data_IF_259646273548
#
_entry.id   IF_259646273548
#
_cell.length_a   1.000
_cell.length_b   1.000
_cell.length_c   1.000
_cell.angle_alpha   90.00
_cell.angle_beta   90.00
_cell.angle_gamma   90.00
#
_symmetry.space_group_name_H-M   'P 1'
#
loop_
_entity.id
_entity.type
_entity.pdbx_description
1 polymer ?
#
# COMPACT_ATOMS: atom_id res chain seq x y z
N UNK A 1 -12.93 30.16 3.62
CA UNK A 1 -13.84 29.88 3.18
C UNK A 1 -14.65 28.32 2.95
N UNK A 2 -12.90 27.08 2.69
CA UNK A 2 -13.75 26.16 2.42
C UNK A 2 -13.84 25.58 4.00
N UNK A 3 -12.80 25.81 5.09
CA UNK A 3 -12.79 25.45 6.26
C UNK A 3 -13.98 25.38 7.09
N UNK A 4 -14.55 26.90 6.57
CA UNK A 4 -15.88 27.21 7.26
C UNK A 4 -17.19 26.92 6.59
N UNK A 5 -17.45 26.20 5.36
CA UNK A 5 -18.51 25.54 4.71
C UNK A 5 -17.97 24.31 5.25
N UNK A 6 -17.21 23.46 5.48
CA UNK A 6 -16.91 21.82 5.54
C UNK A 6 -17.36 21.81 6.60
N UNK A 7 -17.96 23.05 8.00
CA UNK A 7 -18.26 22.80 9.30
C UNK A 7 -20.07 23.31 9.69
N UNK A 8 -20.39 23.22 8.59
CA UNK A 8 -21.86 23.10 8.21
C UNK A 8 -22.96 21.73 8.42
N UNK A 9 -23.16 21.88 9.15
CA UNK A 9 -24.01 20.57 9.27
C UNK A 9 -24.71 19.85 8.37
N UNK A 10 -24.73 19.84 7.37
CA UNK A 10 -25.22 19.51 5.48
C UNK A 10 -23.97 18.94 5.21
N UNK A 11 -23.26 19.66 5.23
CA UNK A 11 -21.55 19.35 4.42
C UNK A 11 -20.56 17.95 5.78
N UNK A 12 -20.92 18.46 6.92
CA UNK A 12 -20.46 17.58 7.97
C UNK A 12 -20.90 16.09 8.12
N UNK A 13 -22.28 16.01 8.43
CA UNK A 13 -23.41 15.05 8.13
C UNK A 13 -23.54 14.23 6.86
N UNK A 14 -23.17 14.34 5.76
CA UNK A 14 -23.08 14.06 4.26
C UNK A 14 -22.30 13.22 4.13
N UNK A 15 -23.01 11.55 4.45
CA UNK A 15 -22.00 10.43 3.93
C UNK A 15 -21.22 10.77 2.36
N UNK A 16 -19.75 10.76 2.54
CA UNK A 16 -19.42 11.12 1.13
C UNK A 16 -19.66 10.16 -0.25
N UNK A 17 -20.21 11.13 -1.61
CA UNK A 17 -20.93 10.01 -2.60
C UNK A 17 -19.87 8.60 -3.15
N UNK A 18 -18.92 8.96 -2.76
CA UNK A 18 -17.29 7.69 -3.37
C UNK A 18 -17.79 6.39 -2.11
N UNK A 19 -18.57 6.63 -0.96
CA UNK A 19 -18.22 5.36 0.14
C UNK A 19 -19.73 5.42 -0.02
N UNK A 20 -21.01 6.07 -0.25
CA UNK A 20 -22.22 5.56 -0.73
C UNK A 20 -22.23 4.73 -1.62
N UNK A 21 -21.27 4.82 -2.67
CA UNK A 21 -20.99 4.04 -3.98
C UNK A 21 -20.79 2.91 -3.95
N UNK A 22 -18.97 2.54 -3.21
CA UNK A 22 -18.66 1.38 -2.94
C UNK A 22 -19.95 0.74 -1.83
N UNK A 23 -20.32 1.14 -0.91
CA UNK A 23 -21.27 0.43 -0.03
C UNK A 23 -22.06 -0.11 -0.45
N UNK A 24 -22.84 0.66 -1.11
CA UNK A 24 -24.08 -0.13 -1.96
C UNK A 24 -23.38 -0.87 -3.40
N UNK A 25 -22.58 -1.44 -3.50
CA UNK A 25 -21.67 -2.83 -4.31
C UNK A 25 -21.93 -3.90 -3.40
N UNK A 26 -21.53 -3.29 -1.81
CA UNK A 26 -20.95 -4.70 -0.81
C UNK A 26 -19.95 -4.67 -0.78
N UNK A 27 -19.08 -3.40 -0.95
CA UNK A 27 -17.63 -3.80 -0.41
C UNK A 27 -17.24 -2.35 0.82
N UNK A 28 -16.02 -2.96 1.52
CA UNK A 28 -16.03 -1.91 2.54
C UNK A 28 -15.03 -0.98 2.19
N UNK A 29 -15.53 0.76 2.35
CA UNK A 29 -14.73 1.84 1.97
C UNK A 29 -13.41 2.08 3.38
N UNK A 30 -12.21 1.79 2.71
CA UNK A 30 -11.35 2.25 3.79
C UNK A 30 -10.80 3.79 3.41
N UNK A 31 -10.76 4.82 4.55
CA UNK A 31 -10.35 6.07 4.33
C UNK A 31 -8.83 5.73 4.92
N UNK A 32 -7.75 6.28 4.28
CA UNK A 32 -6.31 6.35 4.69
C UNK A 32 -6.09 7.88 5.29
N UNK A 33 -5.05 7.28 6.12
CA UNK A 33 -5.13 9.25 6.61
C UNK A 33 -3.86 9.86 5.27
N UNK A 34 -4.13 11.19 5.41
CA UNK A 34 -3.58 11.80 4.76
C UNK A 34 -2.31 11.88 4.63
N UNK A 35 -1.21 11.61 4.07
CA UNK A 35 0.39 11.99 4.22
C UNK A 35 0.76 10.70 4.38
N UNK A 36 -0.31 9.44 4.51
CA UNK A 36 0.64 8.29 4.73
C UNK A 36 1.05 7.16 4.41
N UNK A 37 1.78 7.57 2.98
CA UNK A 37 1.58 6.75 1.63
C UNK A 37 2.53 5.30 2.31
N UNK A 38 2.87 4.62 3.29
CA UNK A 38 3.08 3.55 3.84
C UNK A 38 1.90 2.96 4.40
N UNK A 39 0.61 3.29 4.30
CA UNK A 39 -0.77 2.43 4.25
C UNK A 39 -1.27 2.22 3.08
N UNK A 40 -0.37 2.80 1.99
CA UNK A 40 -1.40 2.90 0.21
C UNK A 40 -0.87 2.04 -0.26
N UNK A 41 -1.40 0.83 -0.78
CA UNK A 41 -0.72 -0.40 -1.59
C UNK A 41 -0.48 -0.06 -2.58
N UNK A 42 -0.72 1.23 -3.04
CA UNK A 42 -0.48 1.30 -4.50
C UNK A 42 0.90 2.68 -4.49
N UNK A 43 1.17 3.14 -3.03
CA UNK A 43 2.08 3.90 -2.87
C UNK A 43 3.30 3.65 -2.88
N UNK A 44 3.36 2.31 -2.01
CA UNK A 44 4.49 1.75 -1.65
C UNK A 44 5.60 1.02 -2.65
N UNK A 45 6.35 1.72 -3.20
CA UNK A 45 7.04 1.41 -4.30
C UNK A 45 8.34 2.03 -4.47
N UNK A 46 8.04 2.91 -3.74
CA UNK A 46 9.90 3.93 -3.19
C UNK A 46 10.84 2.89 -1.97
N UNK A 47 11.41 2.18 -2.42
CA UNK A 47 12.82 2.06 -1.98
C UNK A 47 13.48 1.10 -3.08
N UNK A 48 13.62 1.75 -3.74
CA UNK A 48 14.14 0.78 -4.42
C UNK A 48 15.06 1.79 -6.23
N UNK A 49 15.70 2.67 -5.28
CA UNK A 49 16.76 3.26 -6.08
C UNK A 49 18.16 2.93 -6.14
N UNK A 50 18.39 1.77 -4.55
CA UNK A 50 19.64 1.63 -4.32
C UNK A 50 19.81 -0.09 -4.04
N UNK A 51 19.24 -0.74 -4.51
CA UNK A 51 19.59 -2.22 -4.91
C UNK A 51 19.80 -2.95 -6.40
N UNK A 52 21.01 -2.70 -6.57
CA UNK A 52 21.30 -3.98 -7.74
C UNK A 52 21.40 -5.20 -7.24
N UNK A 53 20.77 -5.97 -7.30
CA UNK A 53 20.43 -7.04 -6.83
C UNK A 53 20.23 -8.46 -8.69
N UNK A 54 21.42 -8.21 -8.88
CA UNK A 54 22.38 -9.66 -9.55
C UNK A 54 21.94 -10.70 -8.53
N UNK A 55 20.86 -11.50 -8.03
CA UNK A 55 21.04 -12.70 -8.05
C UNK A 55 19.52 -13.66 -7.76
N UNK A 56 19.51 -14.38 -8.46
CA UNK A 56 18.55 -15.70 -8.39
C UNK A 56 19.18 -16.21 -6.53
N UNK A 57 17.83 -16.06 -6.03
CA UNK A 57 17.77 -17.24 -4.72
C UNK A 57 18.51 -16.73 -3.51
N UNK A 58 17.36 -16.74 -2.53
CA UNK A 58 17.54 -15.93 -1.01
C UNK A 58 17.94 -14.67 -1.27
N UNK A 59 17.26 -13.75 -1.15
CA UNK A 59 17.69 -12.14 0.19
C UNK A 59 15.95 -12.00 0.32
N UNK A 60 15.61 -11.68 1.20
CA UNK A 60 14.23 -11.15 2.30
C UNK A 60 14.37 -9.73 1.33
N UNK A 61 14.22 -9.29 -0.04
CA UNK A 61 14.25 -7.90 -0.69
C UNK A 61 12.34 -7.39 -0.36
N UNK A 62 12.36 -6.72 0.60
CA UNK A 62 11.11 -6.08 0.89
C UNK A 62 10.45 -5.88 -0.49
N UNK A 63 9.96 -6.56 -1.66
CA UNK A 63 8.83 -6.00 -2.34
C UNK A 63 7.86 -6.05 -2.09
N UNK A 64 7.35 -5.02 -2.37
CA UNK A 64 5.41 -4.63 -1.92
C UNK A 64 5.10 -4.96 -3.23
N UNK A 65 3.30 -4.99 -3.56
CA UNK A 65 2.47 -5.09 -4.63
C UNK A 65 3.26 -4.86 -6.05
N UNK A 66 2.99 -3.72 -5.86
CA UNK A 66 2.93 -2.29 -6.84
C UNK A 66 4.46 -2.23 -7.25
N UNK A 67 5.65 -2.32 -6.69
CA UNK A 67 7.08 -2.32 -6.80
C UNK A 67 7.66 -3.81 -7.27
N UNK A 68 6.84 -4.77 -7.05
CA UNK A 68 7.40 -5.85 -7.82
C UNK A 68 6.53 -6.52 -8.95
N UNK A 69 5.22 -5.87 -9.56
CA UNK A 69 4.35 -5.63 -10.26
C UNK A 69 5.13 -4.86 -11.43
N UNK A 70 5.82 -3.23 -11.01
CA UNK A 70 6.21 -2.39 -11.92
C UNK A 70 7.79 -2.92 -12.04
N UNK A 71 8.75 -3.65 -10.99
CA UNK A 71 10.20 -4.30 -12.09
C UNK A 71 9.65 -5.52 -12.98
N UNK A 72 8.66 -6.20 -12.91
CA UNK A 72 8.23 -7.47 -13.61
C UNK A 72 7.85 -6.42 -14.78
N UNK A 73 6.80 -6.10 -14.49
CA UNK A 73 6.58 -4.88 -16.15
C UNK A 73 7.90 -4.29 -16.57
N UNK A 74 8.89 -3.53 -15.82
CA UNK A 74 9.96 -3.54 -16.46
C UNK A 74 11.14 -4.18 -17.35
N UNK A 75 11.08 -5.63 -16.65
CA UNK A 75 12.14 -6.33 -17.27
C UNK A 75 11.34 -6.51 -18.95
N UNK A 76 10.53 -6.51 -19.77
CA UNK A 76 9.56 -6.67 -20.37
C UNK A 76 9.43 -5.45 -21.43
N UNK A 77 9.98 -5.54 -22.93
CA UNK A 77 9.84 -4.70 -23.82
C UNK A 77 8.06 -4.78 -24.73
N UNK A 78 7.85 -3.93 -24.77
CA UNK A 78 6.65 -3.56 -25.30
C UNK A 78 6.78 -2.26 -26.33
N UNK A 79 6.59 -2.92 -27.89
CA UNK A 79 6.79 -2.09 -28.99
C UNK A 79 5.43 -1.62 -29.08
N UNK A 80 3.91 -1.64 -28.72
CA UNK A 80 3.05 -1.08 -29.00
C UNK A 80 2.49 -1.20 -27.49
N UNK A 81 1.13 -0.13 -27.34
CA UNK A 81 0.39 -0.32 -26.42
C UNK A 81 -0.59 -1.35 -26.15
N UNK A 82 -1.11 -2.04 -26.48
CA UNK A 82 -1.76 -3.65 -26.69
C UNK A 82 -1.04 -4.61 -25.89
N UNK A 83 0.67 -4.16 -26.14
CA UNK A 83 1.40 -5.12 -25.35
C UNK A 83 1.85 -4.82 -23.80
N UNK A 84 1.66 -3.51 -24.16
CA UNK A 84 2.06 -2.54 -22.65
C UNK A 84 0.81 -2.93 -21.54
N UNK A 85 -0.64 -2.55 -22.49
CA UNK A 85 -1.60 -2.85 -21.43
C UNK A 85 -1.80 -4.55 -20.93
N UNK A 86 -1.17 -5.40 -21.50
CA UNK A 86 -1.71 -6.62 -21.25
C UNK A 86 -0.48 -6.92 -20.31
N UNK A 87 1.00 -6.57 -20.61
CA UNK A 87 2.00 -7.31 -19.87
C UNK A 87 1.32 -6.22 -18.36
N UNK A 88 0.92 -5.05 -18.34
CA UNK A 88 0.16 -4.80 -17.10
C UNK A 88 -0.70 -6.23 -16.19
N UNK A 89 -1.40 -6.09 -16.96
CA UNK A 89 -2.49 -7.09 -16.31
C UNK A 89 -2.23 -8.40 -16.08
N UNK A 90 -1.01 -8.81 -16.46
CA UNK A 90 -0.54 -9.85 -16.36
C UNK A 90 0.48 -10.26 -15.62
N UNK A 91 1.32 -8.93 -14.56
CA UNK A 91 2.12 -8.44 -13.87
C UNK A 91 1.53 -8.54 -12.47
N UNK A 92 0.18 -7.66 -12.53
CA UNK A 92 -0.94 -7.79 -11.79
C UNK A 92 -1.45 -9.16 -11.14
N UNK A 93 -1.96 -9.78 -11.90
CA UNK A 93 -2.34 -11.34 -11.58
C UNK A 93 -1.11 -11.93 -10.98
N UNK A 94 -0.14 -12.08 -11.75
CA UNK A 94 1.20 -13.00 -11.63
C UNK A 94 1.73 -12.85 -10.00
N UNK A 95 1.34 -11.79 -9.11
CA UNK A 95 1.87 -11.32 -8.43
C UNK A 95 1.72 -12.37 -7.17
N UNK A 96 2.38 -12.60 -6.28
CA UNK A 96 2.45 -14.05 -5.82
C UNK A 96 1.84 -13.46 -4.38
N UNK A 97 1.03 -14.79 -3.80
CA UNK A 97 0.20 -13.85 -2.44
C UNK A 97 0.77 -13.90 -1.49
N UNK A 98 2.06 -14.61 -1.14
CA UNK A 98 2.99 -14.62 -0.13
C UNK A 98 3.27 -12.51 -0.23
N UNK A 99 3.90 -12.10 -1.19
CA UNK A 99 4.23 -10.57 -1.25
C UNK A 99 3.00 -9.48 -0.89
N UNK A 100 1.70 -10.03 -1.49
CA UNK A 100 0.64 -9.42 -1.29
C UNK A 100 0.14 -9.40 0.60
N UNK A 101 0.67 -10.55 1.29
CA UNK A 101 0.59 -10.93 2.73
C UNK A 101 1.84 -10.08 3.86
N UNK A 102 2.36 -10.44 2.87
CA UNK A 102 4.08 -9.05 3.59
C UNK A 102 3.71 -7.84 3.80
N UNK A 103 2.98 -7.37 2.29
CA UNK A 103 2.87 -6.09 2.25
C UNK A 103 1.23 -5.60 3.46
N UNK A 104 0.66 -6.07 3.59
CA UNK A 104 -0.70 -6.13 4.57
C UNK A 104 0.08 -6.49 5.73
N UNK A 105 0.70 -7.32 5.89
CA UNK A 105 1.23 -7.41 7.29
C UNK A 105 1.80 -5.61 7.49
N UNK A 106 2.72 -5.49 6.82
CA UNK A 106 3.33 -4.20 7.10
C UNK A 106 2.86 -3.28 7.60
N UNK A 107 1.51 -2.73 6.37
CA UNK A 107 0.93 -1.88 6.59
C UNK A 107 -0.05 -1.38 8.07
N UNK A 108 0.02 -3.24 8.72
CA UNK A 108 -0.71 -3.38 9.73
C UNK A 108 0.45 -2.82 10.88
N UNK A 109 1.85 -2.82 10.82
CA UNK A 109 2.26 -2.84 11.95
C UNK A 109 2.77 -1.23 12.05
N UNK A 110 2.35 -0.72 10.50
CA UNK A 110 2.30 0.95 10.52
C UNK A 110 1.29 1.91 11.16
N UNK A 111 0.37 1.04 11.08
CA UNK A 111 -1.21 1.11 11.58
C UNK A 111 -1.28 1.02 13.14
N UNK A 112 -0.43 0.04 13.24
CA UNK A 112 -0.31 -0.41 14.90
C UNK A 112 0.41 0.98 15.66
N UNK A 113 1.80 1.42 15.41
CA UNK A 113 2.37 2.43 15.68
C UNK A 113 1.83 3.83 15.56
N UNK A 114 0.91 4.07 14.91
CA UNK A 114 0.18 5.56 14.32
C UNK A 114 -0.27 5.84 15.46
N UNK A 115 -1.09 4.52 15.70
CA UNK A 115 -2.17 4.26 16.79
C UNK A 115 -1.50 4.51 18.20
N UNK A 116 0.19 4.26 18.84
CA UNK A 116 0.71 4.63 19.56
C UNK A 116 0.99 6.03 19.91
N UNK A 117 0.68 6.76 19.08
CA UNK A 117 0.93 7.74 18.19
C UNK A 117 2.65 8.67 18.19
N UNK A 118 3.19 7.20 17.40
CA UNK A 118 4.42 7.73 16.55
C UNK A 118 4.35 8.42 15.78
N UNK A 119 5.00 9.30 15.10
CA UNK A 119 5.52 10.07 13.85
C UNK A 119 5.69 9.22 13.07
N UNK A 120 5.83 9.95 11.43
CA UNK A 120 6.46 9.07 10.23
C UNK A 120 7.74 8.15 10.71
N UNK A 121 9.05 9.00 11.12
CA UNK A 121 10.14 8.95 11.38
C UNK A 121 10.57 7.37 12.64
N UNK A 122 9.89 7.96 13.51
CA UNK A 122 9.68 7.16 14.86
C UNK A 122 8.70 5.74 14.50
N UNK A 123 7.58 5.48 13.54
CA UNK A 123 7.02 4.67 13.18
C UNK A 123 7.75 3.28 12.22
N UNK A 124 8.64 4.02 11.18
CA UNK A 124 9.73 3.77 10.14
C UNK A 124 10.72 2.75 11.60
N UNK A 125 11.52 3.52 12.17
CA UNK A 125 12.04 3.09 13.56
C UNK A 125 11.55 1.68 13.83
N UNK A 126 10.78 2.34 14.52
CA UNK A 126 9.27 1.03 15.29
C UNK A 126 9.46 -0.08 14.01
N UNK A 127 8.93 0.06 12.90
CA UNK A 127 8.61 -1.41 12.32
C UNK A 127 9.77 -2.02 11.57
N UNK A 128 10.75 -1.35 11.78
CA UNK A 128 12.68 -1.82 11.02
C UNK A 128 12.73 -2.70 12.03
N UNK A 129 13.22 -2.16 13.35
CA UNK A 129 13.53 -2.95 14.47
C UNK A 129 12.12 -3.10 15.39
N UNK A 130 11.46 -3.69 15.19
CA UNK A 130 10.35 -4.56 15.61
C UNK A 130 10.82 -5.85 15.17
N UNK A 131 11.38 -6.61 15.21
CA UNK A 131 11.75 -7.87 15.04
C UNK A 131 10.63 -8.48 16.39
N UNK A 132 10.33 -7.74 17.39
CA UNK A 132 10.33 -8.08 18.88
C UNK A 132 8.53 -7.82 19.18
N UNK A 133 7.77 -7.36 18.19
CA UNK A 133 6.25 -7.29 18.38
C UNK A 133 5.40 -8.08 18.04
N UNK A 134 6.43 -9.20 17.38
CA UNK A 134 5.50 -10.67 16.64
C UNK A 134 5.22 -11.64 17.15
N UNK A 135 3.85 -11.56 18.47
CA UNK A 135 3.20 -12.48 19.02
C UNK A 135 2.11 -11.99 19.17
N UNK A 136 1.42 -11.47 18.40
CA UNK A 136 -0.09 -11.31 18.25
C UNK A 136 -0.62 -12.31 17.32
N UNK A 137 -2.03 -13.05 17.95
CA UNK A 137 -2.63 -14.16 17.16
C UNK A 137 -3.23 -13.67 15.88
N UNK A 138 -3.12 -13.98 14.71
CA UNK A 138 -4.03 -13.43 13.43
C UNK A 138 -5.29 -13.91 13.91
N UNK A 139 -6.17 -13.47 13.44
CA UNK A 139 -7.82 -13.52 13.74
C UNK A 139 -7.89 -13.71 11.95
#
# INVERSE_FOLDING_TARGET
MARLLSQQDDFANQEPMPETLIKKTGHLCIFLPKFHCELNPIEMASGLLHFNVRDSDSESSCWQYWGWCKYRYRERPKNNFAEAKQAAVQFLDACPLDVLRRFINRSWRFMSAYRKGLNGEAAVWAVRNTALYLKLPYI
#
